data_IF_330680337226
#
_entry.id   IF_330680337226
#
_cell.length_a   1.000
_cell.length_b   1.000
_cell.length_c   1.000
_cell.angle_alpha   90.00
_cell.angle_beta   90.00
_cell.angle_gamma   90.00
#
_symmetry.space_group_name_H-M   'P 1'
#
loop_
_entity.id
_entity.type
_entity.pdbx_description
1 polymer ?
#
# COMPACT_ATOMS: atom_id res chain seq x y z
N UNK A 1 1.17 -8.47 -4.50
CA UNK A 1 -0.25 -7.97 -4.55
C UNK A 1 -1.57 -8.99 -4.21
N UNK A 2 -1.47 -10.17 -5.36
CA UNK A 2 -2.60 -11.13 -4.61
C UNK A 2 -2.63 -11.33 -3.52
N UNK A 3 -1.10 -11.85 -2.91
CA UNK A 3 -1.05 -12.40 -1.10
C UNK A 3 -2.30 -11.43 -0.40
N UNK A 4 -2.33 -9.70 -0.46
CA UNK A 4 -2.55 -9.48 0.54
C UNK A 4 -4.31 -9.02 0.18
N UNK A 5 -4.54 -9.48 -1.11
CA UNK A 5 -5.84 -9.48 -1.45
C UNK A 5 -6.53 -10.94 -0.57
N UNK A 6 -5.63 -11.49 -0.83
CA UNK A 6 -6.07 -13.03 -0.34
C UNK A 6 -6.68 -13.14 1.25
N UNK A 7 -5.29 -11.95 2.01
CA UNK A 7 -5.45 -12.42 3.07
C UNK A 7 -6.71 -11.53 3.45
N UNK A 8 -7.27 -10.18 3.06
CA UNK A 8 -8.70 -9.36 2.95
C UNK A 8 -9.76 -10.25 2.86
N UNK A 9 -9.95 -11.07 1.97
CA UNK A 9 -11.00 -11.56 1.46
C UNK A 9 -11.14 -12.90 2.37
N UNK A 10 -9.58 -13.75 2.77
CA UNK A 10 -9.93 -14.58 4.04
C UNK A 10 -10.31 -14.64 5.01
N UNK A 11 -9.93 -12.98 5.53
CA UNK A 11 -10.92 -12.66 6.80
C UNK A 11 -12.35 -12.07 6.63
N UNK A 12 -12.69 -11.70 5.31
CA UNK A 12 -14.21 -11.25 5.06
C UNK A 12 -14.98 -12.37 4.78
N UNK A 13 -14.27 -13.42 4.47
CA UNK A 13 -15.01 -14.89 4.03
C UNK A 13 -14.98 -15.43 5.58
N UNK A 14 -14.51 -15.45 6.73
CA UNK A 14 -13.92 -15.81 7.95
C UNK A 14 -15.29 -15.15 8.71
N UNK A 15 -15.68 -14.13 8.41
CA UNK A 15 -16.50 -13.34 9.12
C UNK A 15 -17.81 -13.40 8.66
N UNK A 16 -18.38 -13.63 7.38
CA UNK A 16 -19.34 -13.99 6.75
C UNK A 16 -19.67 -15.30 7.23
N UNK A 17 -18.85 -16.20 7.43
CA UNK A 17 -19.22 -17.70 7.38
C UNK A 17 -19.57 -17.59 9.07
N UNK A 18 -19.20 -16.92 9.99
CA UNK A 18 -19.59 -16.58 11.38
C UNK A 18 -20.78 -15.85 11.54
N UNK A 19 -21.30 -14.78 10.28
CA UNK A 19 -22.76 -13.99 10.75
C UNK A 19 -23.67 -14.90 9.71
N UNK A 20 -23.12 -16.00 8.76
CA UNK A 20 -24.59 -16.93 8.29
C UNK A 20 -25.36 -17.44 9.20
N UNK A 21 -25.08 -18.12 9.88
CA UNK A 21 -25.54 -18.92 11.39
C UNK A 21 -26.66 -18.07 12.24
N UNK A 22 -26.18 -17.11 12.31
CA UNK A 22 -27.01 -16.18 12.89
C UNK A 22 -27.83 -15.42 11.66
N UNK A 23 -27.90 -14.89 10.48
CA UNK A 23 -29.29 -14.89 9.22
C UNK A 23 -30.21 -15.78 9.40
N UNK A 24 -29.64 -16.79 9.49
CA UNK A 24 -30.10 -18.62 9.60
C UNK A 24 -30.82 -18.27 10.28
N UNK A 25 -30.88 -18.33 11.72
CA UNK A 25 -31.51 -18.41 12.89
C UNK A 25 -32.55 -17.43 13.16
N UNK A 26 -32.18 -15.86 12.76
CA UNK A 26 -33.03 -14.76 12.47
C UNK A 26 -34.42 -14.96 11.67
N UNK A 27 -33.64 -15.93 10.96
CA UNK A 27 -34.64 -16.14 9.47
C UNK A 27 -35.83 -17.46 9.62
N UNK A 28 -35.32 -18.10 10.05
CA UNK A 28 -35.59 -19.25 11.02
C UNK A 28 -36.92 -18.53 11.90
N UNK A 29 -36.78 -17.64 12.92
CA UNK A 29 -37.56 -17.30 14.09
C UNK A 29 -38.87 -16.25 13.42
N UNK A 30 -38.34 -15.89 12.36
CA UNK A 30 -39.15 -14.78 11.63
C UNK A 30 -40.40 -15.86 10.65
N UNK A 31 -39.98 -16.59 9.82
CA UNK A 31 -40.72 -17.75 9.18
C UNK A 31 -41.70 -18.17 10.09
N UNK A 32 -41.12 -18.70 11.21
CA UNK A 32 -41.66 -19.84 12.09
C UNK A 32 -42.85 -18.70 13.04
N UNK A 33 -42.78 -16.97 13.41
CA UNK A 33 -43.38 -16.16 13.70
C UNK A 33 -44.88 -16.12 13.03
N UNK A 34 -44.24 -15.99 11.53
CA UNK A 34 -45.40 -15.78 10.52
C UNK A 34 -46.49 -17.27 10.23
N UNK A 35 -46.25 -18.16 10.56
CA UNK A 35 -46.78 -19.42 10.19
C UNK A 35 -48.12 -19.27 11.37
N UNK A 36 -47.85 -18.35 12.44
CA UNK A 36 -48.92 -18.27 14.31
C UNK A 36 -49.94 -17.22 13.58
N UNK A 37 -50.61 -18.05 13.87
CA UNK A 37 -52.39 -17.33 13.33
C UNK A 37 -52.55 -16.15 14.49
N UNK A 38 -51.99 -15.77 15.55
CA UNK A 38 -52.74 -14.88 16.92
C UNK A 38 -51.41 -13.86 16.34
N UNK A 39 -51.74 -12.43 16.24
CA UNK A 39 -51.00 -11.25 16.15
C UNK A 39 -49.78 -11.28 17.30
N UNK A 40 -51.09 -11.21 18.36
CA UNK A 40 -50.06 -11.29 19.26
C UNK A 40 -48.77 -12.11 20.20
N UNK A 41 -48.96 -13.21 19.55
CA UNK A 41 -47.85 -14.53 19.67
C UNK A 41 -47.00 -14.01 19.28
N UNK A 42 -47.07 -13.70 17.79
CA UNK A 42 -45.90 -13.15 16.61
C UNK A 42 -44.94 -11.78 17.08
N UNK A 43 -45.30 -11.22 17.72
CA UNK A 43 -44.40 -9.99 17.98
C UNK A 43 -43.18 -10.07 19.21
N UNK A 44 -43.13 -11.13 19.52
CA UNK A 44 -41.85 -11.56 20.87
C UNK A 44 -41.02 -11.93 19.69
N UNK A 45 -41.49 -13.11 19.13
CA UNK A 45 -40.05 -13.54 17.72
C UNK A 45 -39.94 -12.89 17.09
N UNK A 46 -40.71 -12.06 16.47
CA UNK A 46 -40.49 -11.37 15.44
C UNK A 46 -39.49 -10.23 15.60
N UNK A 47 -39.41 -9.43 16.99
CA UNK A 47 -38.57 -8.77 17.93
C UNK A 47 -37.01 -9.44 17.67
N UNK A 48 -37.19 -10.47 18.14
CA UNK A 48 -36.07 -11.47 18.61
C UNK A 48 -35.47 -11.47 17.06
N UNK A 49 -35.90 -11.88 16.40
CA UNK A 49 -35.60 -12.12 14.42
C UNK A 49 -34.75 -11.49 14.14
N UNK A 50 -35.59 -9.56 14.43
CA UNK A 50 -35.36 -8.55 13.61
C UNK A 50 -33.81 -8.04 14.54
N UNK A 51 -33.73 -8.16 15.88
CA UNK A 51 -33.05 -8.26 16.76
C UNK A 51 -31.19 -9.09 16.06
N UNK A 52 -31.84 -10.02 15.70
CA UNK A 52 -30.77 -11.23 15.21
C UNK A 52 -30.38 -10.57 13.79
N UNK A 53 -30.68 -10.14 12.91
CA UNK A 53 -30.78 -9.59 11.65
C UNK A 53 -29.54 -8.31 11.87
N UNK A 54 -29.86 -7.32 12.82
CA UNK A 54 -29.17 -6.25 13.34
C UNK A 54 -28.20 -6.24 13.38
N UNK A 55 -28.19 -7.40 14.68
CA UNK A 55 -26.35 -7.91 14.93
C UNK A 55 -25.60 -8.48 13.89
N UNK A 56 -26.42 -9.31 12.83
CA UNK A 56 -25.62 -10.11 11.54
C UNK A 56 -25.35 -9.13 10.65
N UNK A 57 -25.86 -7.75 10.51
CA UNK A 57 -25.79 -6.69 9.79
C UNK A 57 -24.36 -5.95 10.23
N UNK A 58 -24.32 -5.69 11.22
CA UNK A 58 -23.31 -4.92 12.42
C UNK A 58 -21.83 -5.71 11.91
N UNK A 59 -21.98 -6.88 11.65
CA UNK A 59 -20.68 -7.59 11.97
C UNK A 59 -19.54 -7.77 10.54
N UNK A 60 -21.14 -7.70 9.17
CA UNK A 60 -20.69 -7.26 7.83
C UNK A 60 -20.52 -6.19 7.66
N UNK A 61 -20.91 -5.28 8.08
CA UNK A 61 -20.91 -3.96 7.35
C UNK A 61 -19.64 -3.14 7.89
N UNK A 62 -18.86 -3.24 9.14
CA UNK A 62 -17.49 -3.33 9.19
C UNK A 62 -16.04 -3.56 7.99
N UNK A 63 -15.84 -5.05 7.62
CA UNK A 63 -15.36 -5.59 6.16
C UNK A 63 -15.73 -4.84 5.01
N UNK A 64 -17.34 -4.28 4.79
CA UNK A 64 -18.19 -4.02 3.58
C UNK A 64 -17.21 -2.75 3.47
N UNK A 65 -17.94 -1.78 4.64
CA UNK A 65 -17.18 -0.29 4.71
C UNK A 65 -15.69 -0.14 4.46
N UNK A 66 -14.91 -1.37 4.52
CA UNK A 66 -13.79 -1.19 4.81
C UNK A 66 -13.23 -1.19 3.30
N UNK A 67 -13.73 -1.98 2.38
CA UNK A 67 -13.50 -2.61 0.75
C UNK A 67 -14.40 -1.24 0.25
N UNK A 68 -15.62 -0.92 0.85
CA UNK A 68 -15.92 0.72 -0.28
C UNK A 68 -15.46 2.00 0.81
N UNK A 69 -14.67 2.50 1.59
CA UNK A 69 -13.62 2.98 1.89
C UNK A 69 -12.47 2.98 1.82
N UNK A 70 -11.81 2.07 1.12
CA UNK A 70 -10.30 2.12 0.75
C UNK A 70 -10.89 3.01 -0.76
N UNK A 71 -10.40 4.49 -0.53
CA UNK A 71 -10.60 4.81 -2.29
C UNK A 71 -10.27 4.29 -2.89
N UNK A 72 -11.15 4.10 -4.12
CA UNK A 72 -10.93 3.20 -5.58
C UNK A 72 -9.48 3.90 -6.00
N UNK A 73 -8.85 4.77 -5.62
CA UNK A 73 -7.57 5.20 -5.99
C UNK A 73 -6.50 4.04 -5.57
N UNK A 74 -6.34 3.52 -4.66
CA UNK A 74 -5.48 2.39 -3.96
C UNK A 74 -5.59 0.94 -5.03
N UNK A 75 -6.65 0.91 -5.93
CA UNK A 75 -6.78 0.40 -6.44
C UNK A 75 -5.90 0.60 -7.98
N UNK A 76 -6.17 1.47 -8.31
CA UNK A 76 -5.28 2.71 -9.35
C UNK A 76 -4.25 3.34 -8.74
N UNK A 77 -3.16 3.22 -7.86
CA UNK A 77 -2.31 4.07 -7.30
C UNK A 77 -1.97 3.23 -5.93
N UNK A 78 -1.35 2.19 -6.77
CA UNK A 78 -0.93 0.85 -5.53
C UNK A 78 0.02 1.97 -4.48
N UNK A 79 0.85 0.90 -3.24
CA UNK A 79 1.93 1.43 -2.83
C UNK A 79 3.30 1.81 -3.33
N UNK A 80 3.19 1.52 -4.80
CA UNK A 80 4.35 2.14 -5.42
C UNK A 80 4.03 3.34 -5.82
N UNK A 81 3.30 4.30 -4.73
CA UNK A 81 3.86 5.68 -4.36
C UNK A 81 4.92 6.03 -3.84
N UNK A 82 5.64 5.43 -3.09
CA UNK A 82 7.11 5.48 -2.89
C UNK A 82 8.23 5.30 -3.49
N UNK A 83 7.80 4.71 -4.56
CA UNK A 83 8.70 4.19 -5.89
C UNK A 83 8.50 4.92 -6.94
N UNK A 84 7.38 5.21 -7.46
CA UNK A 84 6.65 6.48 -8.01
C UNK A 84 7.03 7.78 -8.14
N UNK A 85 7.01 8.39 -6.85
CA UNK A 85 6.95 9.40 -6.39
C UNK A 85 8.65 9.04 -6.30
N UNK A 86 9.84 8.22 -5.97
CA UNK A 86 11.17 8.68 -6.73
C UNK A 86 11.11 8.29 -8.52
N UNK A 87 10.32 8.22 -9.00
CA UNK A 87 10.41 8.16 -10.67
C UNK A 87 10.44 9.83 -10.92
N UNK A 88 9.09 10.31 -10.49
CA UNK A 88 9.10 11.28 -11.00
C UNK A 88 10.12 11.97 -10.47
N UNK A 89 10.48 12.51 -8.87
CA UNK A 89 11.61 13.05 -8.38
C UNK A 89 12.83 12.74 -9.07
N UNK A 90 12.92 11.19 -9.74
CA UNK A 90 14.19 11.08 -10.55
C UNK A 90 14.49 11.76 -11.62
N UNK A 91 13.18 11.91 -12.56
CA UNK A 91 13.43 12.25 -13.78
C UNK A 91 13.30 13.91 -13.53
N UNK A 92 12.67 14.64 -12.26
CA UNK A 92 12.91 16.08 -12.15
C UNK A 92 14.08 16.32 -12.20
N UNK A 93 14.99 15.65 -11.43
CA UNK A 93 16.12 15.58 -10.82
C UNK A 93 17.49 15.86 -12.23
N UNK A 94 17.28 14.65 -12.91
CA UNK A 94 17.83 14.67 -14.04
C UNK A 94 17.47 15.71 -15.43
N UNK A 95 16.76 16.05 -14.89
CA UNK A 95 15.89 17.42 -16.10
C UNK A 95 16.60 18.57 -15.43
N UNK A 96 16.69 18.68 -13.90
CA UNK A 96 17.75 20.07 -13.73
C UNK A 96 19.44 19.97 -13.77
N UNK A 97 20.22 18.57 -13.69
CA UNK A 97 21.00 17.87 -14.20
C UNK A 97 21.20 18.61 -15.32
N UNK A 98 20.67 18.19 -16.71
CA UNK A 98 20.58 18.60 -18.03
C UNK A 98 20.27 20.15 -18.01
N UNK A 99 19.66 21.16 -16.97
CA UNK A 99 19.49 22.00 -17.28
C UNK A 99 21.07 22.95 -16.25
N UNK A 100 21.71 22.04 -15.58
CA UNK A 100 22.79 22.65 -15.36
C UNK A 100 22.69 22.96 -13.57
N UNK A 101 21.60 22.75 -13.23
CA UNK A 101 21.41 23.11 -11.81
C UNK A 101 21.86 22.00 -10.81
N UNK A 102 22.91 21.99 -10.87
CA UNK A 102 23.71 20.37 -10.17
C UNK A 102 23.55 20.64 -8.20
N UNK A 103 23.65 21.84 -8.31
CA UNK A 103 23.00 22.19 -6.73
C UNK A 103 21.23 21.31 -6.41
N UNK A 104 20.89 21.62 -7.12
CA UNK A 104 19.26 21.64 -6.73
C UNK A 104 19.11 20.39 -7.09
N UNK A 105 19.98 19.61 -8.44
CA UNK A 105 19.77 18.14 -8.55
C UNK A 105 20.33 16.75 -7.14
N UNK A 106 21.90 18.15 -7.03
CA UNK A 106 21.94 17.28 -5.46
C UNK A 106 21.18 17.03 -4.35
N UNK A 107 20.55 17.99 -4.03
CA UNK A 107 19.79 18.55 -3.38
C UNK A 107 18.51 17.39 -3.53
N UNK A 108 18.32 17.00 -4.07
CA UNK A 108 16.81 16.12 -4.78
C UNK A 108 17.26 14.29 -4.96
N UNK A 109 18.93 14.21 -5.58
CA UNK A 109 19.16 13.06 -5.02
C UNK A 109 19.28 12.62 -3.17
N UNK A 110 19.79 13.70 -3.02
CA UNK A 110 20.56 13.43 -0.93
C UNK A 110 18.92 12.98 -0.49
N UNK A 111 17.58 14.07 -1.22
CA UNK A 111 16.65 13.90 -0.34
C UNK A 111 15.90 12.49 -0.81
N UNK A 112 16.07 11.75 -1.52
CA UNK A 112 15.91 10.62 -2.52
C UNK A 112 16.57 9.46 -1.56
N UNK A 113 17.84 9.66 -1.41
CA UNK A 113 18.70 9.00 -0.44
C UNK A 113 18.00 9.08 0.66
N UNK A 114 17.57 9.74 1.35
CA UNK A 114 16.92 10.11 2.67
C UNK A 114 16.01 8.93 3.36
N UNK A 115 15.29 9.23 2.00
CA UNK A 115 13.75 8.64 2.38
C UNK A 115 13.77 6.98 1.50
N UNK A 116 14.21 6.51 0.58
CA UNK A 116 14.71 5.47 0.52
C UNK A 116 16.13 5.10 0.16
N UNK A 117 17.26 4.81 1.02
CA UNK A 117 17.99 4.53 1.12
C UNK A 117 18.53 3.07 0.73
N UNK A 118 17.50 2.26 0.22
CA UNK A 118 18.03 1.01 -0.52
C UNK A 118 17.84 0.94 -1.95
N UNK A 119 17.37 2.05 -2.55
CA UNK A 119 17.29 2.40 -3.75
C UNK A 119 18.53 2.80 -4.55
N UNK A 120 18.95 2.17 -5.36
CA UNK A 120 20.18 2.03 -6.10
C UNK A 120 20.33 3.57 -7.32
N UNK A 121 19.42 3.83 -8.15
CA UNK A 121 19.12 4.57 -8.81
C UNK A 121 19.49 5.89 -8.69
N UNK A 122 19.20 6.90 -7.39
CA UNK A 122 19.76 7.86 -6.87
C UNK A 122 21.21 8.22 -6.73
N UNK A 123 21.67 7.04 -6.10
CA UNK A 123 23.18 6.72 -5.70
C UNK A 123 24.12 7.06 -7.18
N UNK A 124 23.36 5.88 -8.43
CA UNK A 124 23.77 6.05 -9.57
C UNK A 124 24.26 7.18 -10.16
N UNK A 125 22.91 8.01 -10.40
CA UNK A 125 22.47 9.58 -11.31
C UNK A 125 23.39 10.09 -10.37
N UNK A 126 23.65 9.96 -9.69
CA UNK A 126 23.97 10.94 -7.94
C UNK A 126 26.10 10.96 -8.73
N UNK A 127 26.48 9.73 -8.62
CA UNK A 127 27.67 9.35 -9.35
C UNK A 127 28.22 9.40 -11.11
N UNK A 128 27.01 9.22 -11.39
CA UNK A 128 27.33 10.22 -13.24
C UNK A 128 27.29 11.20 -12.76
N UNK A 129 26.45 12.31 -12.40
CA UNK A 129 26.62 13.60 -12.36
C UNK A 129 27.86 14.12 -11.85
N UNK A 130 28.86 13.44 -10.99
CA UNK A 130 29.67 13.98 -10.11
C UNK A 130 30.78 13.66 -11.43
N UNK A 131 30.80 12.30 -11.96
CA UNK A 131 32.20 11.90 -12.89
C UNK A 131 31.72 12.59 -14.25
N UNK A 132 30.45 12.83 -14.55
CA UNK A 132 29.81 13.11 -16.34
C UNK A 132 29.85 14.68 -16.34
N UNK A 133 29.43 15.17 -15.45
CA UNK A 133 29.44 16.78 -15.54
C UNK A 133 29.66 17.53 -14.59
N UNK A 134 30.56 17.15 -13.25
CA UNK A 134 31.63 18.04 -12.54
C UNK A 134 32.70 17.65 -12.30
N UNK A 135 32.81 16.47 -13.64
CA UNK A 135 34.41 15.99 -12.99
C UNK A 135 35.29 15.85 -11.94
N UNK A 136 33.96 15.54 -10.65
CA UNK A 136 34.61 15.10 -9.25
C UNK A 136 34.77 14.44 -8.63
N UNK A 137 35.56 13.34 -9.43
CA UNK A 137 35.88 11.77 -8.88
C UNK A 137 36.02 11.51 -7.27
N UNK A 138 36.34 12.53 -6.57
CA UNK A 138 36.68 12.44 -5.28
C UNK A 138 34.92 12.78 -4.24
N UNK A 139 34.10 13.45 -4.83
CA UNK A 139 32.21 13.55 -4.38
C UNK A 139 31.87 12.23 -5.09
N UNK A 140 32.47 11.87 -6.56
CA UNK A 140 31.44 10.27 -6.61
C UNK A 140 31.70 9.18 -5.28
N UNK A 141 33.41 9.29 -5.16
CA UNK A 141 33.62 8.20 -4.37
C UNK A 141 32.87 8.33 -2.73
N UNK A 142 32.45 9.32 -2.51
CA UNK A 142 32.23 9.75 -1.13
C UNK A 142 30.61 9.15 -1.11
N UNK A 143 29.65 9.59 -2.36
CA UNK A 143 28.87 9.04 -2.19
C UNK A 143 28.49 7.04 -2.77
N UNK A 144 29.44 6.64 -3.61
CA UNK A 144 29.75 5.15 -3.61
C UNK A 144 30.20 4.86 -2.03
N UNK A 145 30.70 5.01 -1.48
CA UNK A 145 31.02 5.00 -0.13
C UNK A 145 29.38 4.75 0.67
N UNK A 146 29.22 5.95 0.72
CA UNK A 146 27.67 6.21 1.67
C UNK A 146 26.78 5.08 1.09
N UNK A 147 26.42 4.51 -0.05
CA UNK A 147 25.71 3.21 -0.96
C UNK A 147 26.26 2.07 -0.01
N UNK A 148 27.12 2.31 -0.03
CA UNK A 148 27.86 0.32 0.36
C UNK A 148 26.94 0.47 2.14
N UNK A 149 26.73 1.35 2.72
CA UNK A 149 26.08 1.61 4.03
C UNK A 149 24.74 0.53 3.89
N UNK A 150 23.55 0.60 2.79
CA UNK A 150 22.31 0.18 2.33
C UNK A 150 21.81 -0.17 1.43
N UNK A 151 23.06 -0.39 0.23
CA UNK A 151 22.86 -1.34 -1.21
C UNK A 151 23.24 -2.69 -0.91
N UNK A 152 22.29 -3.94 -1.73
CA UNK A 152 22.88 -5.17 -1.63
C UNK A 152 23.98 -5.42 -2.42
N UNK A 153 25.02 -6.44 -2.03
CA UNK A 153 26.00 -6.79 -2.85
C UNK A 153 25.79 -6.57 -4.88
N UNK A 154 24.66 -6.81 -5.57
CA UNK A 154 24.54 -6.72 -6.95
C UNK A 154 24.68 -5.09 -6.98
N UNK A 155 23.98 -4.34 -6.51
CA UNK A 155 23.58 -2.89 -6.31
C UNK A 155 25.16 -2.50 -6.39
N UNK A 156 26.44 -2.61 -5.24
CA UNK A 156 27.29 -2.20 -5.39
C UNK A 156 27.93 -2.48 -6.18
N UNK A 157 28.22 -3.59 -6.75
CA UNK A 157 28.98 -4.68 -7.89
C UNK A 157 28.39 -3.57 -8.81
N UNK A 158 27.47 -3.03 -9.14
CA UNK A 158 26.48 -2.34 -10.83
C UNK A 158 27.06 -0.97 -10.37
N UNK A 159 27.20 -0.28 -9.09
CA UNK A 159 28.18 1.18 -9.21
C UNK A 159 29.88 1.05 -9.28
N UNK A 160 30.09 -0.26 -8.78
CA UNK A 160 31.86 -0.39 -9.00
C UNK A 160 32.18 0.00 -10.47
N UNK A 161 31.43 -0.91 -11.09
CA UNK A 161 31.91 -1.04 -12.48
C UNK A 161 31.59 0.43 -13.27
N UNK A 162 31.14 1.49 -12.91
CA UNK A 162 31.31 2.93 -13.07
C UNK A 162 32.28 3.91 -13.13
N UNK A 163 33.52 3.21 -12.12
CA UNK A 163 34.75 3.80 -11.71
C UNK A 163 35.81 3.02 -12.49
N UNK A 164 35.68 1.94 -13.22
CA UNK A 164 36.28 1.52 -13.98
C UNK A 164 36.32 2.29 -15.13
#
# INVERSE_FOLDING_TARGET
MVEDYYGLVKHLLKRCLIALPVFVFGGIVIAYALGRSSAFAALGPTLIGVCCLIVGSCIIAEPIARIIAEPSGGIYYSRNQAKELSHTALCNARIQVHRKYYKSAKAAYESMISTCPRDVRPYKDLIVMYLDKLNDRQEALQVYEKSLKHLNKKDRESLFLMFK
#
